data_IF_463550685136
#
_entry.id   IF_463550685136
#
_cell.length_a   1.000
_cell.length_b   1.000
_cell.length_c   1.000
_cell.angle_alpha   90.00
_cell.angle_beta   90.00
_cell.angle_gamma   90.00
#
_symmetry.space_group_name_H-M   'P 1'
#
loop_
_entity.id
_entity.type
_entity.pdbx_description
1 polymer ?
#
# COMPACT_ATOMS: atom_id res chain seq x y z
N UNK A 1 -33.71 -53.08 14.41
CA UNK A 1 -35.10 -53.48 13.76
C UNK A 1 -36.36 -52.71 13.70
N UNK A 2 -36.53 -52.36 12.65
CA UNK A 2 -36.36 -52.58 11.31
C UNK A 2 -37.07 -51.80 10.13
N UNK A 3 -36.36 -51.70 8.66
CA UNK A 3 -36.38 -50.71 7.77
C UNK A 3 -37.70 -50.83 6.39
N UNK A 4 -37.91 -50.11 6.15
CA UNK A 4 -38.63 -49.84 5.10
C UNK A 4 -38.28 -48.59 3.95
N UNK A 5 -37.56 -48.11 3.24
CA UNK A 5 -37.81 -48.16 1.98
C UNK A 5 -39.34 -47.26 1.34
N UNK A 6 -39.50 -46.07 1.06
CA UNK A 6 -38.32 -45.60 -0.09
C UNK A 6 -39.80 -44.77 -0.79
N UNK A 7 -39.62 -43.12 -1.54
CA UNK A 7 -40.13 -43.10 -3.01
C UNK A 7 -39.85 -41.66 -2.72
N UNK A 8 -38.74 -41.52 -3.74
CA UNK A 8 -38.17 -40.13 -4.49
C UNK A 8 -39.42 -39.83 -5.30
N UNK A 9 -39.82 -38.31 -5.59
CA UNK A 9 -40.33 -37.60 -6.63
C UNK A 9 -39.46 -36.66 -6.91
N UNK A 10 -38.86 -36.85 -8.08
CA UNK A 10 -38.57 -35.93 -9.07
C UNK A 10 -39.61 -34.96 -9.95
N UNK A 11 -39.37 -33.54 -9.63
CA UNK A 11 -40.10 -33.07 -10.11
C UNK A 11 -38.95 -32.40 -11.96
N UNK A 12 -40.24 -33.05 -12.80
CA UNK A 12 -39.23 -33.00 -13.93
C UNK A 12 -39.19 -31.35 -14.86
N UNK A 13 -38.24 -31.43 -15.87
CA UNK A 13 -38.33 -29.68 -16.32
C UNK A 13 -38.93 -30.00 -17.79
N UNK A 14 -39.73 -29.11 -17.87
CA UNK A 14 -40.28 -29.01 -19.41
C UNK A 14 -39.76 -27.73 -20.20
N UNK A 15 -39.68 -27.73 -21.30
CA UNK A 15 -38.95 -26.06 -21.82
C UNK A 15 -40.21 -25.94 -22.46
N UNK A 16 -39.96 -24.32 -22.59
CA UNK A 16 -40.69 -23.68 -23.58
C UNK A 16 -40.00 -23.00 -24.49
N UNK A 17 -40.74 -23.05 -25.46
CA UNK A 17 -40.06 -22.43 -26.99
C UNK A 17 -40.14 -20.84 -27.34
N UNK A 18 -39.45 -20.66 -27.99
CA UNK A 18 -38.98 -19.43 -28.83
C UNK A 18 -40.38 -19.34 -29.52
N UNK A 19 -40.87 -18.32 -30.05
CA UNK A 19 -40.65 -17.33 -31.69
C UNK A 19 -39.81 -16.34 -31.84
N UNK A 20 -39.16 -16.29 -32.83
CA UNK A 20 -38.39 -15.58 -33.84
C UNK A 20 -39.37 -14.75 -34.17
N UNK A 21 -38.62 -13.35 -35.19
CA UNK A 21 -38.53 -12.43 -36.15
C UNK A 21 -38.81 -11.21 -35.38
N UNK A 22 -37.92 -10.21 -36.00
CA UNK A 22 -38.47 -8.99 -35.86
C UNK A 22 -36.97 -7.79 -36.05
N UNK A 23 -37.02 -8.18 -37.74
CA UNK A 23 -35.66 -7.76 -38.17
C UNK A 23 -36.19 -6.29 -38.01
N UNK A 24 -35.36 -4.98 -38.22
CA UNK A 24 -35.03 -3.69 -38.16
C UNK A 24 -34.13 -3.02 -38.55
N UNK A 25 -33.80 -3.02 -40.01
CA UNK A 25 -32.35 -2.42 -40.65
C UNK A 25 -32.27 -0.98 -39.94
N UNK A 26 -31.73 -0.37 -39.55
CA UNK A 26 -31.06 1.04 -39.43
C UNK A 26 -29.52 1.08 -39.91
N UNK A 27 -29.24 1.74 -41.05
CA UNK A 27 -27.72 1.95 -41.65
C UNK A 27 -27.36 3.28 -40.97
N UNK A 28 -25.96 3.04 -40.68
CA UNK A 28 -25.20 3.94 -40.60
C UNK A 28 -24.37 4.15 -41.03
N UNK A 29 -24.19 5.26 -41.91
CA UNK A 29 -23.66 5.80 -43.32
C UNK A 29 -21.77 5.96 -42.39
N UNK A 30 -21.24 4.69 -43.52
CA UNK A 30 -19.54 4.90 -42.60
C UNK A 30 -19.20 6.09 -43.67
N UNK A 31 -18.47 7.51 -43.05
CA UNK A 31 -18.01 8.21 -43.71
C UNK A 31 -16.27 8.61 -43.46
N UNK A 32 -15.45 8.36 -44.68
CA UNK A 32 -14.17 9.42 -44.71
C UNK A 32 -13.00 9.07 -43.46
N UNK A 33 -12.14 7.89 -43.96
CA UNK A 33 -10.67 8.15 -44.02
C UNK A 33 -10.09 9.62 -44.51
N UNK A 34 -10.03 10.58 -43.33
CA UNK A 34 -8.55 11.40 -43.84
C UNK A 34 -7.14 11.13 -43.58
N UNK A 35 -6.47 10.80 -44.83
CA UNK A 35 -4.86 10.56 -44.60
C UNK A 35 -4.62 12.10 -44.11
N UNK A 36 -3.95 11.85 -43.06
CA UNK A 36 -2.44 12.84 -42.87
C UNK A 36 -1.09 12.59 -43.37
N UNK A 37 -1.09 13.79 -44.01
CA UNK A 37 0.03 13.47 -44.33
C UNK A 37 1.86 13.43 -43.38
N UNK A 38 2.92 12.49 -44.20
CA UNK A 38 4.11 12.06 -43.52
C UNK A 38 4.62 13.33 -42.75
N UNK A 39 5.12 13.23 -41.10
CA UNK A 39 5.83 13.90 -41.15
C UNK A 39 7.25 13.42 -41.28
N UNK A 40 7.53 14.35 -41.73
CA UNK A 40 9.62 13.78 -42.44
C UNK A 40 10.35 14.26 -40.71
N UNK A 41 10.49 13.51 -39.60
CA UNK A 41 11.70 13.39 -39.05
C UNK A 41 13.28 13.84 -39.43
N UNK A 42 13.12 15.22 -39.17
CA UNK A 42 14.55 15.67 -39.31
C UNK A 42 15.29 15.29 -38.34
N UNK A 43 16.45 14.84 -38.47
CA UNK A 43 17.29 14.32 -37.56
C UNK A 43 18.16 15.44 -37.20
N UNK A 44 18.36 16.14 -35.89
CA UNK A 44 19.15 16.94 -35.56
C UNK A 44 20.73 16.38 -34.79
N UNK A 45 21.90 17.12 -35.60
CA UNK A 45 22.94 15.93 -34.98
C UNK A 45 23.07 16.40 -33.65
N UNK A 46 23.85 14.92 -33.01
CA UNK A 46 24.00 15.18 -31.30
C UNK A 46 25.40 15.92 -31.43
N UNK A 47 25.25 16.69 -30.00
CA UNK A 47 26.37 17.41 -30.09
C UNK A 47 28.05 15.71 -29.43
N UNK A 48 28.65 15.77 -29.29
CA UNK A 48 29.77 15.33 -29.32
C UNK A 48 29.96 15.60 -27.30
N UNK A 49 30.03 14.56 -26.54
CA UNK A 49 30.39 15.05 -25.13
C UNK A 49 32.09 15.66 -25.48
N UNK A 50 32.10 16.49 -24.80
CA UNK A 50 33.48 17.32 -24.76
C UNK A 50 34.18 16.70 -23.26
N UNK A 51 35.44 16.26 -23.28
CA UNK A 51 36.11 15.39 -22.56
C UNK A 51 36.42 16.44 -21.57
N UNK A 52 36.14 16.49 -20.44
CA UNK A 52 36.70 17.11 -18.61
C UNK A 52 38.14 16.32 -18.77
N UNK A 53 38.85 16.81 -18.68
CA UNK A 53 40.63 16.74 -18.42
C UNK A 53 40.68 16.92 -17.04
N UNK A 54 40.59 15.79 -16.47
CA UNK A 54 40.85 16.06 -14.78
C UNK A 54 41.93 16.03 -14.63
N UNK A 55 42.49 17.49 -14.20
CA UNK A 55 43.81 17.37 -13.29
C UNK A 55 43.71 17.05 -11.49
N UNK A 56 44.54 15.81 -11.83
CA UNK A 56 45.17 15.44 -10.40
C UNK A 56 45.89 16.18 -9.48
N UNK A 57 46.50 16.82 -8.48
CA UNK A 57 47.05 17.11 -7.20
C UNK A 57 47.39 15.99 -6.69
N UNK A 58 49.29 16.13 -6.51
CA UNK A 58 49.88 15.44 -6.36
C UNK A 58 49.90 15.20 -4.75
N UNK A 59 50.81 13.70 -3.89
CA UNK A 59 50.88 13.75 -2.98
C UNK A 59 52.08 14.63 -2.36
N UNK A 60 52.21 15.28 -1.02
CA UNK A 60 53.27 14.95 0.31
C UNK A 60 53.29 14.40 0.89
N UNK A 61 53.98 13.70 1.18
CA UNK A 61 55.03 12.85 2.15
C UNK A 61 55.25 14.25 2.98
N UNK A 62 55.16 13.29 4.66
CA UNK A 62 55.81 15.02 5.79
C UNK A 62 55.70 13.93 6.82
N UNK A 63 56.63 13.39 7.18
CA UNK A 63 56.80 12.49 8.57
C UNK A 63 56.79 13.75 9.97
N UNK A 64 56.73 13.27 11.05
CA UNK A 64 57.04 13.22 12.61
C UNK A 64 56.07 13.30 13.63
N UNK A 65 56.51 12.52 14.73
CA UNK A 65 56.27 12.77 15.95
C UNK A 65 55.22 13.08 16.85
N UNK A 66 54.61 11.64 17.50
CA UNK A 66 53.84 12.15 18.72
C UNK A 66 54.19 10.62 19.92
N UNK A 67 54.52 10.94 21.07
CA UNK A 67 54.59 10.81 22.12
C UNK A 67 53.34 10.71 22.87
N UNK A 68 53.27 9.49 23.42
CA UNK A 68 51.87 8.88 24.07
C UNK A 68 51.04 9.66 25.80
N UNK A 69 50.64 10.54 25.93
CA UNK A 69 49.87 11.36 27.23
C UNK A 69 48.67 10.32 27.17
N UNK A 70 48.66 9.51 28.42
CA UNK A 70 47.73 8.69 29.74
C UNK A 70 47.31 10.33 29.77
N UNK A 71 45.51 10.24 29.93
CA UNK A 71 44.96 10.58 30.79
C UNK A 71 43.79 9.82 31.00
N UNK A 72 43.73 8.96 32.15
CA UNK A 72 42.44 7.95 32.86
C UNK A 72 41.33 9.41 32.70
N UNK A 73 39.91 8.96 32.14
CA UNK A 73 38.70 9.98 33.08
C UNK A 73 37.98 8.71 32.64
N UNK A 74 37.72 8.44 33.98
CA UNK A 74 36.40 7.76 34.36
C UNK A 74 35.33 8.12 33.85
N UNK A 75 34.60 7.75 32.63
CA UNK A 75 33.22 7.80 32.48
C UNK A 75 32.45 7.56 33.24
N UNK A 76 31.89 7.90 34.08
CA UNK A 76 30.56 7.71 34.84
C UNK A 76 29.16 7.44 33.48
N UNK A 77 29.11 6.07 33.90
CA UNK A 77 27.63 5.38 32.94
C UNK A 77 27.02 6.69 33.36
N UNK A 78 25.78 6.77 32.36
CA UNK A 78 24.48 7.87 32.21
C UNK A 78 23.68 6.48 33.37
N UNK A 79 23.29 6.70 34.38
CA UNK A 79 22.32 6.36 34.89
C UNK A 79 20.94 6.36 33.85
N UNK A 80 19.98 5.40 33.80
CA UNK A 80 18.70 5.61 33.53
C UNK A 80 18.06 6.33 32.43
N UNK A 81 18.19 6.17 31.37
CA UNK A 81 17.16 7.62 30.48
C UNK A 81 15.48 6.86 31.02
N UNK A 82 14.98 7.17 31.82
CA UNK A 82 13.88 7.57 31.97
C UNK A 82 13.34 8.71 31.15
N UNK A 83 12.68 8.57 29.44
CA UNK A 83 13.11 9.87 28.55
C UNK A 83 12.96 8.76 27.62
N UNK A 84 12.58 7.97 26.87
CA UNK A 84 12.10 7.34 26.14
C UNK A 84 10.89 8.79 25.55
N UNK A 85 10.90 10.04 24.91
CA UNK A 85 10.37 10.80 24.48
C UNK A 85 8.63 10.26 23.66
N UNK A 86 7.94 10.51 23.75
CA UNK A 86 6.65 10.22 23.04
C UNK A 86 7.03 10.07 21.27
N UNK A 87 6.70 8.96 20.93
CA UNK A 87 7.13 8.69 19.44
C UNK A 87 6.70 9.42 18.72
N UNK A 88 7.49 10.16 17.41
CA UNK A 88 7.31 10.74 16.67
C UNK A 88 6.70 10.30 14.97
N UNK A 89 6.19 11.15 14.93
CA UNK A 89 5.36 10.57 13.23
C UNK A 89 6.29 10.11 12.00
N UNK A 90 8.12 10.88 12.39
CA UNK A 90 8.95 10.59 11.52
C UNK A 90 9.28 9.08 12.24
N UNK A 91 9.37 8.41 14.04
CA UNK A 91 10.07 7.56 13.91
C UNK A 91 8.84 6.42 13.47
N UNK A 92 7.46 6.87 13.60
CA UNK A 92 6.76 5.72 13.42
C UNK A 92 6.96 5.02 11.83
N UNK A 93 7.21 6.18 11.41
CA UNK A 93 7.24 5.30 9.63
C UNK A 93 8.21 4.63 9.88
N UNK A 94 9.45 5.09 9.73
CA UNK A 94 11.12 4.31 10.19
C UNK A 94 10.52 3.09 11.09
N UNK A 95 9.96 2.87 12.04
CA UNK A 95 9.48 1.55 12.68
C UNK A 95 8.84 1.07 12.06
N UNK A 96 7.67 1.45 11.22
CA UNK A 96 6.54 0.26 10.16
C UNK A 96 7.87 -0.02 8.96
N UNK A 97 8.87 0.57 8.62
CA UNK A 97 9.41 0.35 7.20
C UNK A 97 10.52 -0.72 7.99
N UNK A 98 11.14 -0.62 8.88
CA UNK A 98 12.23 -1.64 9.61
C UNK A 98 11.16 -2.93 9.82
N UNK A 99 10.27 -2.49 10.62
CA UNK A 99 8.99 -3.87 10.45
C UNK A 99 8.92 -4.69 9.45
N UNK A 100 8.39 -3.96 8.41
CA UNK A 100 7.65 -4.50 6.75
C UNK A 100 8.77 -4.93 6.34
N UNK A 101 10.48 -4.33 6.47
CA UNK A 101 11.38 -4.83 5.83
C UNK A 101 12.06 -6.55 6.55
N UNK A 102 11.77 -6.43 7.95
CA UNK A 102 12.22 -7.95 8.54
C UNK A 102 11.44 -8.47 8.49
N UNK A 103 9.93 -8.32 7.81
CA UNK A 103 9.18 -9.66 7.75
C UNK A 103 8.89 -9.88 6.15
N UNK A 104 9.66 -9.32 5.65
CA UNK A 104 10.22 -9.94 3.73
C UNK A 104 9.39 -8.96 3.09
N UNK A 105 9.05 -7.70 3.01
CA UNK A 105 8.39 -6.84 2.13
C UNK A 105 9.80 -5.52 2.06
N UNK A 106 9.85 -5.66 0.25
CA UNK A 106 10.35 -4.01 -0.01
C UNK A 106 9.71 -3.14 0.46
N UNK A 107 10.68 -2.06 0.76
CA UNK A 107 10.57 -0.75 0.98
C UNK A 107 10.51 0.20 0.07
N UNK A 108 9.41 0.44 -0.38
CA UNK A 108 9.21 1.15 -1.60
C UNK A 108 8.65 3.15 -1.44
N UNK A 109 9.19 3.87 -2.18
CA UNK A 109 8.96 5.18 -1.97
C UNK A 109 7.53 5.47 -2.59
N UNK A 110 6.58 6.41 -2.22
CA UNK A 110 5.06 7.06 -2.74
C UNK A 110 5.38 7.57 -4.16
N UNK A 111 3.74 7.49 -4.51
CA UNK A 111 4.12 7.96 -6.04
C UNK A 111 4.11 9.25 -6.14
N UNK A 112 4.75 9.88 -7.47
CA UNK A 112 5.55 11.14 -7.97
C UNK A 112 3.51 12.00 -8.12
N UNK A 113 2.83 11.14 -8.47
CA UNK A 113 1.47 11.90 -8.53
C UNK A 113 0.71 11.69 -7.40
N UNK A 114 -0.44 12.49 -6.96
CA UNK A 114 -1.37 12.81 -6.30
C UNK A 114 -2.16 11.61 -6.74
N UNK A 115 -2.35 10.88 -5.52
CA UNK A 115 -3.70 9.79 -5.29
C UNK A 115 -4.51 9.36 -4.37
N UNK A 116 -5.28 9.29 -4.42
CA UNK A 116 -6.58 9.77 -2.96
C UNK A 116 -6.05 8.46 -2.18
N UNK A 117 -4.99 6.97 -2.16
CA UNK A 117 -5.33 5.89 -1.43
C UNK A 117 -3.99 5.16 -2.19
N UNK A 118 -3.08 4.43 -1.30
CA UNK A 118 -2.00 3.74 -1.79
C UNK A 118 -2.16 2.88 -2.24
N UNK A 119 -3.72 2.15 -2.44
CA UNK A 119 -4.36 1.36 -3.75
C UNK A 119 -4.04 1.65 -5.29
N UNK A 120 -4.23 2.99 -5.21
CA UNK A 120 -4.07 3.58 -6.47
C UNK A 120 -2.81 3.98 -7.25
N UNK A 121 -1.50 3.30 -6.47
CA UNK A 121 0.14 3.87 -6.36
C UNK A 121 0.60 2.50 -7.56
N UNK A 122 0.93 2.73 -8.64
CA UNK A 122 1.46 1.27 -9.62
C UNK A 122 1.96 0.41 -8.52
N UNK A 123 2.64 0.17 -7.75
CA UNK A 123 3.54 -0.73 -6.84
C UNK A 123 2.04 -1.50 -5.61
N UNK A 124 0.78 -1.09 -5.96
CA UNK A 124 -0.49 -1.73 -5.82
C UNK A 124 -0.74 -2.36 -6.32
N UNK A 125 -2.23 -1.20 -7.66
CA UNK A 125 -2.73 -1.80 -8.64
C UNK A 125 -2.50 -2.46 -9.91
N UNK A 126 -0.73 -2.23 -10.08
CA UNK A 126 -0.56 -3.22 -10.89
C UNK A 126 0.17 -4.33 -10.67
N UNK A 127 1.17 -4.48 -9.13
CA UNK A 127 1.17 -5.79 -8.69
C UNK A 127 0.92 -7.02 -7.96
N UNK A 128 -1.07 -6.52 -8.09
CA UNK A 128 -1.53 -7.20 -7.38
C UNK A 128 -2.48 -7.60 -8.20
N UNK A 129 -2.01 -7.57 -9.79
CA UNK A 129 -1.88 -8.35 -11.05
C UNK A 129 -1.15 -9.88 -11.04
N UNK A 130 -1.76 -10.45 -12.04
CA UNK A 130 -0.43 -11.58 -12.26
C UNK A 130 -0.65 -12.76 -11.48
N UNK A 131 0.23 -13.84 -11.48
CA UNK A 131 0.58 -14.69 -10.79
C UNK A 131 1.57 -14.49 -9.82
N UNK A 132 2.85 -13.53 -9.69
CA UNK A 132 4.12 -12.92 -9.23
C UNK A 132 4.04 -12.77 -7.60
N UNK A 133 4.27 -13.59 -6.76
CA UNK A 133 4.24 -12.83 -5.45
C UNK A 133 5.60 -11.66 -5.34
N UNK A 134 4.74 -10.42 -4.11
CA UNK A 134 4.46 -9.27 -4.14
C UNK A 134 4.59 -8.80 -2.85
N UNK A 135 5.87 -8.64 -2.70
CA UNK A 135 5.60 -8.16 -0.81
C UNK A 135 6.38 -6.67 -0.54
N UNK A 136 5.16 -5.86 -0.18
CA UNK A 136 5.66 -4.51 -0.68
C UNK A 136 5.15 -3.48 0.39
N UNK A 137 5.96 -2.80 1.12
CA UNK A 137 5.86 -1.54 2.43
C UNK A 137 5.99 -0.37 1.80
N UNK A 138 5.33 0.82 2.16
CA UNK A 138 5.53 2.29 1.85
C UNK A 138 4.80 3.05 2.19
N UNK A 139 5.00 4.49 2.39
CA UNK A 139 4.33 5.62 2.39
C UNK A 139 3.67 6.17 1.53
N UNK A 140 2.54 6.51 1.89
CA UNK A 140 1.27 7.43 0.66
C UNK A 140 1.10 8.53 0.93
N UNK A 141 1.48 9.48 0.79
CA UNK A 141 0.53 10.82 0.83
C UNK A 141 -0.79 10.74 0.33
N UNK A 142 -2.09 10.98 1.05
CA UNK A 142 -2.93 10.42 0.25
C UNK A 142 -3.76 11.26 0.12
N UNK A 143 -4.74 12.16 -1.27
CA UNK A 143 -5.21 13.74 -1.02
C UNK A 143 -6.64 12.90 -1.60
N UNK A 144 -7.71 13.37 -0.61
CA UNK A 144 -9.36 13.22 -0.87
C UNK A 144 -9.53 14.92 -0.53
N UNK A 145 -9.93 15.99 -1.59
CA UNK A 145 -10.36 16.50 -1.71
C UNK A 145 -11.49 16.93 -1.14
N UNK A 146 -12.72 16.27 -1.15
CA UNK A 146 -13.89 15.99 -0.12
C UNK A 146 -13.61 16.12 1.22
N UNK A 147 -12.59 15.47 1.42
CA UNK A 147 -12.07 15.32 2.93
C UNK A 147 -11.67 16.88 3.55
N UNK A 148 -11.52 17.69 2.97
CA UNK A 148 -11.39 19.31 3.35
C UNK A 148 -12.34 19.87 4.85
N UNK A 149 -11.74 20.15 5.85
CA UNK A 149 -12.35 20.89 6.61
C UNK A 149 -11.56 21.86 7.20
N UNK A 150 -10.99 22.42 6.32
CA UNK A 150 -10.51 23.63 6.54
C UNK A 150 -9.41 23.99 7.98
N UNK A 151 -8.91 22.66 8.09
CA UNK A 151 -8.03 22.73 9.51
C UNK A 151 -8.96 22.38 11.02
N UNK A 152 -10.55 22.50 10.74
CA UNK A 152 -11.63 23.00 12.23
C UNK A 152 -11.76 21.38 12.75
N UNK A 153 -11.78 20.24 11.85
CA UNK A 153 -12.19 18.95 11.96
C UNK A 153 -10.65 17.94 12.60
N UNK A 154 -10.53 17.73 14.10
CA UNK A 154 -9.18 17.12 14.55
C UNK A 154 -9.47 16.20 13.43
N UNK A 155 -10.24 15.52 13.19
CA UNK A 155 -9.64 13.78 12.56
C UNK A 155 -10.20 13.75 10.85
N UNK A 156 -10.48 15.05 10.38
CA UNK A 156 -10.93 14.61 8.86
C UNK A 156 -9.67 15.69 8.03
N UNK A 157 -9.15 15.18 7.36
CA UNK A 157 -8.33 15.87 6.57
C UNK A 157 -8.09 15.79 5.48
N UNK A 158 -7.88 16.87 4.35
CA UNK A 158 -7.74 16.76 2.66
C UNK A 158 -6.36 15.94 2.19
N UNK A 159 -5.15 15.86 3.27
CA UNK A 159 -4.53 15.32 2.79
C UNK A 159 -3.68 14.07 4.38
N UNK A 160 -3.91 13.26 4.14
CA UNK A 160 -3.57 12.42 4.98
C UNK A 160 -2.21 11.57 4.74
N UNK A 161 -1.53 10.82 5.80
CA UNK A 161 -0.75 9.81 5.43
C UNK A 161 -0.76 8.40 5.45
N UNK A 162 -0.90 7.92 4.40
CA UNK A 162 -0.95 6.34 4.72
C UNK A 162 0.27 5.69 4.87
N UNK A 163 0.24 4.54 5.60
CA UNK A 163 1.17 3.78 5.42
C UNK A 163 0.59 2.61 4.86
N UNK A 164 0.98 1.73 3.38
CA UNK A 164 0.60 0.74 2.85
C UNK A 164 1.51 -0.26 2.95
N UNK A 165 1.03 -1.72 3.02
CA UNK A 165 1.39 -2.82 2.75
C UNK A 165 0.25 -3.67 1.80
N UNK A 166 1.19 -4.12 0.94
CA UNK A 166 0.70 -5.49 -0.06
C UNK A 166 1.54 -6.68 0.56
N UNK A 167 0.91 -8.00 0.59
CA UNK A 167 1.01 -8.89 0.72
C UNK A 167 0.50 -10.03 -0.06
N UNK A 168 1.31 -10.62 -1.40
CA UNK A 168 0.96 -11.31 -2.30
C UNK A 168 1.96 -12.70 -2.56
N UNK A 169 1.17 -13.98 -2.35
CA UNK A 169 0.26 -14.38 -2.23
C UNK A 169 -0.19 -13.33 -0.33
N UNK A 170 -2.05 -13.99 -0.21
CA UNK A 170 -2.32 -14.15 1.60
C UNK A 170 -1.29 -14.90 2.51
N UNK A 171 -0.39 -14.53 3.28
CA UNK A 171 0.11 -15.35 4.40
C UNK A 171 -0.53 -16.37 5.09
N UNK A 172 -1.99 -16.34 5.39
CA UNK A 172 -2.67 -17.17 5.97
C UNK A 172 -2.31 -16.57 7.75
N UNK A 173 -1.89 -15.99 8.08
CA UNK A 173 -1.24 -14.79 9.66
C UNK A 173 -1.71 -13.41 9.24
N UNK A 174 -2.02 -12.95 8.69
CA UNK A 174 -2.22 -11.36 8.12
C UNK A 174 -2.60 -10.29 9.25
N UNK A 175 -2.98 -11.24 10.06
CA UNK A 175 -4.29 -10.20 11.45
C UNK A 175 -2.84 -10.01 12.29
N UNK A 176 -2.17 -11.04 12.89
CA UNK A 176 -1.10 -11.37 13.20
C UNK A 176 0.32 -10.68 12.93
N UNK A 177 0.67 -10.45 11.97
CA UNK A 177 1.22 -9.59 11.49
C UNK A 177 1.21 -8.12 11.58
N UNK A 178 -0.10 -7.72 11.45
CA UNK A 178 -0.45 -6.02 11.56
C UNK A 178 -0.23 -5.73 13.30
N UNK A 179 -0.92 -7.27 13.89
CA UNK A 179 -0.51 -6.59 15.91
C UNK A 179 0.69 -6.54 16.17
N UNK A 180 1.46 -7.07 15.57
CA UNK A 180 3.07 -7.26 15.69
C UNK A 180 3.38 -5.74 15.30
N UNK A 181 3.05 -5.69 14.47
CA UNK A 181 3.43 -4.41 13.67
C UNK A 181 2.48 -2.85 14.73
N UNK A 182 1.69 -3.06 15.50
CA UNK A 182 1.39 -2.39 16.26
C UNK A 182 2.00 -2.35 17.52
N UNK A 183 2.74 -3.68 17.99
CA UNK A 183 3.54 -3.61 19.03
C UNK A 183 4.99 -3.04 18.93
N UNK A 184 5.62 -3.13 17.23
CA UNK A 184 6.74 -2.57 16.86
C UNK A 184 6.69 -0.80 16.91
N UNK A 185 5.49 -0.23 16.70
CA UNK A 185 4.84 1.17 17.05
C UNK A 185 5.51 1.79 18.36
N UNK A 186 5.45 0.38 19.74
CA UNK A 186 5.33 0.21 21.02
C UNK A 186 3.58 0.35 21.68
N UNK A 187 2.92 0.08 20.81
CA UNK A 187 1.72 -0.43 21.41
C UNK A 187 1.59 -1.53 22.14
N UNK A 188 0.96 -1.07 23.69
CA UNK A 188 0.84 -3.01 24.05
C UNK A 188 -0.73 -2.92 23.87
N UNK A 189 -1.21 -4.36 22.15
CA UNK A 189 -2.16 -4.23 22.14
C UNK A 189 -3.28 -5.15 23.33
N UNK A 190 -2.43 -5.51 23.99
CA UNK A 190 -3.83 -5.74 25.29
C UNK A 190 -4.03 -5.07 25.84
N UNK A 191 -3.52 -3.72 26.08
CA UNK A 191 -3.96 -2.68 26.43
C UNK A 191 -4.93 -1.82 26.36
N UNK A 192 -5.32 -2.19 24.84
CA UNK A 192 -6.15 -1.40 23.61
C UNK A 192 -7.23 -2.14 23.76
N UNK A 193 -8.67 -1.47 22.99
CA UNK A 193 -9.57 -2.46 22.59
C UNK A 193 -9.62 -2.27 21.22
N UNK A 194 -8.97 -3.49 20.57
CA UNK A 194 -8.66 -3.63 19.65
C UNK A 194 -9.83 -4.48 18.73
N UNK A 195 -10.78 -3.79 17.62
CA UNK A 195 -11.40 -4.83 16.83
C UNK A 195 -11.55 -4.67 15.14
N UNK A 196 -11.86 -5.87 14.87
CA UNK A 196 -11.96 -6.32 13.63
C UNK A 196 -13.32 -6.16 12.81
N UNK A 197 -13.87 -5.12 12.30
CA UNK A 197 -15.03 -4.91 12.10
C UNK A 197 -15.52 -5.20 10.88
N UNK A 198 -16.03 -6.71 10.16
CA UNK A 198 -16.32 -7.08 8.69
C UNK A 198 -16.87 -5.47 8.16
N UNK A 199 -16.10 -5.28 6.70
CA UNK A 199 -16.33 -3.99 6.23
C UNK A 199 -15.66 -4.56 4.78
N UNK A 200 -16.75 -5.08 3.68
CA UNK A 200 -15.98 -5.32 2.07
C UNK A 200 -15.79 -4.03 1.47
N UNK A 201 -14.73 -3.99 1.20
CA UNK A 201 -14.18 -2.25 0.04
C UNK A 201 -14.32 -2.84 -1.59
N UNK A 202 -14.69 -1.50 -1.80
CA UNK A 202 -15.19 -1.58 -3.03
C UNK A 202 -14.13 -0.22 -3.98
N UNK A 203 -13.90 0.15 -5.13
CA UNK A 203 -13.25 1.04 -5.74
C UNK A 203 -13.93 0.93 -7.46
N UNK A 204 -15.69 1.41 -7.64
CA UNK A 204 -15.72 1.02 -8.85
C UNK A 204 -14.92 1.88 -10.15
N UNK A 205 -14.03 3.01 -9.50
CA UNK A 205 -13.11 3.48 -10.80
C UNK A 205 -11.97 2.63 -10.73
N UNK A 206 -11.22 1.70 -10.12
CA UNK A 206 -10.30 0.81 -10.03
C UNK A 206 -10.72 -0.64 -10.68
N UNK A 207 -11.94 -0.63 -10.58
CA UNK A 207 -12.93 -1.98 -11.03
C UNK A 207 -12.21 -3.03 -10.00
N UNK A 208 -12.05 -2.46 -8.66
CA UNK A 208 -11.32 -3.62 -7.66
C UNK A 208 -12.38 -3.72 -6.53
N UNK A 209 -12.25 -4.70 -5.79
CA UNK A 209 -13.34 -5.12 -4.25
C UNK A 209 -12.26 -6.27 -3.93
N UNK A 210 -12.80 -6.05 -2.74
CA UNK A 210 -12.42 -7.21 -1.41
C UNK A 210 -13.14 -7.34 -0.45
N UNK A 211 -12.96 -8.81 0.49
CA UNK A 211 -13.34 -8.83 1.56
C UNK A 211 -12.49 -8.28 2.48
N UNK A 212 -13.38 -7.53 3.57
CA UNK A 212 -12.27 -7.31 4.32
C UNK A 212 -12.82 -6.91 5.89
N UNK A 213 -11.53 -5.64 6.61
CA UNK A 213 -12.50 -5.42 7.94
C UNK A 213 -11.61 -3.92 8.16
N UNK A 214 -12.30 -3.13 8.77
CA UNK A 214 -12.20 -2.06 9.91
C UNK A 214 -11.67 -2.21 11.00
N UNK A 215 -10.51 -2.04 11.23
CA UNK A 215 -10.11 -2.30 12.48
C UNK A 215 -10.01 -1.00 13.33
N UNK A 216 -10.43 -1.01 14.56
CA UNK A 216 -10.92 -0.11 15.36
C UNK A 216 -9.84 -0.26 16.27
N UNK A 217 -9.31 0.89 17.53
CA UNK A 217 -8.42 0.92 18.75
C UNK A 217 -9.24 2.50 19.43
N UNK A 218 -10.01 1.65 20.50
CA UNK A 218 -10.22 2.59 21.35
C UNK A 218 -11.55 3.32 20.74
N UNK A 219 -12.09 2.84 20.27
CA UNK A 219 -13.36 4.02 19.22
C UNK A 219 -12.90 4.65 17.83
N UNK A 220 -11.65 4.71 17.78
CA UNK A 220 -11.17 4.97 16.25
C UNK A 220 -10.54 4.02 15.39
N UNK A 221 -11.09 4.22 14.05
CA UNK A 221 -10.69 3.37 12.60
C UNK A 221 -9.37 4.20 12.79
N UNK A 222 -8.19 2.86 12.94
CA UNK A 222 -6.70 3.11 12.64
C UNK A 222 -6.59 2.51 10.93
N UNK A 223 -7.16 1.78 10.43
CA UNK A 223 -6.73 0.57 9.41
C UNK A 223 -7.77 -0.13 8.74
N UNK A 224 -7.43 -0.38 7.37
CA UNK A 224 -8.43 -0.89 6.67
C UNK A 224 -7.63 -2.32 6.44
N UNK A 225 -8.16 -3.20 6.19
CA UNK A 225 -8.05 -4.70 5.86
C UNK A 225 -8.88 -5.31 4.99
N UNK A 226 -7.86 -5.31 3.30
CA UNK A 226 -8.84 -5.38 2.20
C UNK A 226 -8.35 -6.89 1.49
N UNK A 227 -8.67 -8.20 1.35
CA UNK A 227 -8.76 -9.38 0.84
C UNK A 227 -8.80 -9.01 -0.96
N UNK A 228 -8.09 -8.80 -1.53
CA UNK A 228 -8.52 -8.47 -3.26
C UNK A 228 -9.16 -9.46 -3.71
N UNK A 229 -10.20 -9.40 -4.41
CA UNK A 229 -10.96 -10.35 -4.91
C UNK A 229 -10.77 -10.02 -6.59
N UNK A 230 -11.11 -8.90 -7.05
CA UNK A 230 -10.55 -8.42 -8.29
C UNK A 230 -9.36 -7.06 -7.87
N UNK A 231 -9.00 -6.67 -9.19
CA UNK A 231 -8.65 -5.36 -9.42
C UNK A 231 -8.42 -5.20 -11.29
N UNK A 232 -8.83 -4.35 -11.43
CA UNK A 232 -9.14 -4.06 -13.18
C UNK A 232 -9.54 -4.88 -13.63
N UNK A 233 -10.91 -4.91 -13.06
CA UNK A 233 -12.20 -5.93 -13.74
C UNK A 233 -11.21 -7.48 -13.82
N UNK A 234 -10.26 -7.54 -13.26
CA UNK A 234 -9.62 -9.02 -13.39
C UNK A 234 -9.85 -9.74 -11.96
N UNK A 235 -10.10 -10.60 -12.30
CA UNK A 235 -10.41 -11.62 -10.65
C UNK A 235 -8.81 -12.02 -10.47
N UNK A 236 -8.21 -12.07 -9.11
CA UNK A 236 -7.26 -12.50 -9.00
C UNK A 236 -6.62 -13.80 -8.55
N UNK A 237 -5.56 -14.19 -8.49
CA UNK A 237 -4.92 -15.50 -8.32
C UNK A 237 -3.54 -15.54 -8.66
N UNK A 238 -3.08 -15.38 -7.05
CA UNK A 238 -3.65 -15.59 -5.82
C UNK A 238 -4.19 -14.13 -5.53
N UNK A 239 -5.29 -14.22 -4.10
CA UNK A 239 -5.58 -12.85 -3.63
C UNK A 239 -3.92 -12.42 -3.10
N UNK A 240 -4.43 -11.35 -2.83
CA UNK A 240 -3.25 -10.13 -2.30
C UNK A 240 -3.89 -9.68 -1.09
N UNK A 241 -3.14 -9.89 0.35
CA UNK A 241 -4.31 -9.04 1.42
C UNK A 241 -3.14 -7.25 1.05
N UNK A 242 -4.35 -6.20 1.16
CA UNK A 242 -3.87 -5.27 1.65
C UNK A 242 -4.06 -4.52 3.22
N UNK A 243 -3.32 -4.43 3.88
CA UNK A 243 -2.96 -3.52 4.79
C UNK A 243 -2.81 -1.81 4.73
N UNK A 244 -4.02 -0.97 5.07
CA UNK A 244 -3.47 0.27 4.77
C UNK A 244 -3.97 1.30 6.57
N UNK A 245 -2.86 1.84 6.97
CA UNK A 245 -2.84 2.52 8.04
C UNK A 245 -3.03 4.13 8.07
N UNK A 246 -3.98 4.60 8.89
CA UNK A 246 -4.25 5.79 8.89
C UNK A 246 -2.77 6.56 10.41
N UNK A 247 -1.82 6.92 9.58
CA UNK A 247 -1.09 7.25 10.70
C UNK A 247 -1.08 8.20 11.74
N UNK A 248 -1.94 8.95 11.24
CA UNK A 248 -2.09 10.31 11.95
C UNK A 248 -3.16 9.81 13.26
N UNK A 249 -4.28 9.10 12.73
CA UNK A 249 -5.21 8.42 13.83
C UNK A 249 -4.74 7.58 14.77
N UNK A 250 -3.46 6.59 14.40
CA UNK A 250 -2.86 5.78 15.39
C UNK A 250 -1.64 6.36 16.21
N UNK A 251 -1.53 7.42 15.61
CA UNK A 251 -0.19 8.15 16.57
C UNK A 251 -1.33 9.34 17.15
N UNK A 252 -2.01 10.10 16.70
CA UNK A 252 -3.05 10.96 17.91
C UNK A 252 -3.21 10.60 19.36
N UNK A 253 -3.71 8.55 18.83
CA UNK A 253 -4.33 7.69 19.94
C UNK A 253 -3.28 7.13 20.71
N UNK A 254 -1.96 7.88 20.48
CA UNK A 254 -0.56 7.20 21.59
C UNK A 254 0.34 8.48 22.34
N UNK A 255 -0.20 9.67 22.00
CA UNK A 255 0.08 11.08 22.37
C UNK A 255 -0.64 11.41 23.25
N UNK A 256 -1.80 11.07 23.74
CA UNK A 256 -2.76 11.81 25.01
C UNK A 256 -2.48 11.02 26.31
#
# INVERSE_FOLDING_TARGET
MAAATGMATAVAMAPLLSPAAGAAHSHIPSALATSAPPHTRRSRPRPRPRRLHASAPAAHSGSDGAPPSTLSSTASSPSGSKGAGALTFQQAIQRLQEYWASVGCAVMQCSNTEVGAGTMNPLTFLRVLGPEPWNVAYVEPSVRPDDSRYGDNPNRLQRHTQFQVILKPDPGNSQDLFLHSLSALGINVREHDIRFVEDNWESPVLGAWGLGWEVWMDGMEITQFTYFQQSGSLPLLPVSVEITYGLERILMSLQE
#
